data_IF_726237985404
#
_entry.id   IF_726237985404
#
_cell.length_a   1.000
_cell.length_b   1.000
_cell.length_c   1.000
_cell.angle_alpha   90.00
_cell.angle_beta   90.00
_cell.angle_gamma   90.00
#
_symmetry.space_group_name_H-M   'P 1'
#
loop_
_entity.id
_entity.type
_entity.pdbx_description
1 polymer ?
#
# COMPACT_ATOMS: atom_id res chain seq x y z
N UNK A 1 -17.55 4.76 7.16
CA UNK A 1 -18.71 3.92 7.05
C UNK A 1 -19.79 4.44 6.27
N UNK A 2 -20.43 6.07 6.94
CA UNK A 2 -21.48 6.39 6.58
C UNK A 2 -22.42 6.12 5.01
N UNK A 3 -21.02 7.18 4.15
CA UNK A 3 -20.93 6.83 2.99
C UNK A 3 -21.27 5.64 2.04
N UNK A 4 -20.58 4.55 2.49
CA UNK A 4 -20.50 3.36 2.32
C UNK A 4 -21.78 2.70 2.41
N UNK A 5 -22.67 2.77 3.53
CA UNK A 5 -24.09 2.44 3.55
C UNK A 5 -24.81 2.87 3.14
N UNK A 6 -24.79 4.14 2.84
CA UNK A 6 -25.73 4.82 1.96
C UNK A 6 -25.71 4.51 0.54
N UNK A 7 -24.28 4.08 0.06
CA UNK A 7 -24.34 3.66 -1.34
C UNK A 7 -24.97 2.40 -1.52
N UNK A 8 -24.21 1.28 -0.78
CA UNK A 8 -25.15 0.14 -0.37
C UNK A 8 -26.53 -0.20 -0.22
N UNK A 9 -26.73 0.79 0.60
CA UNK A 9 -28.42 0.42 1.23
C UNK A 9 -29.13 1.01 -0.40
N UNK A 10 -28.96 2.22 -0.37
CA UNK A 10 -29.91 2.35 -2.35
C UNK A 10 -29.34 1.85 -2.99
N UNK A 11 -28.28 0.82 -3.46
CA UNK A 11 -28.35 -0.02 -4.81
C UNK A 11 -29.00 -1.31 -4.49
N UNK A 12 -28.28 -1.80 -3.05
CA UNK A 12 -29.02 -3.01 -3.25
C UNK A 12 -30.08 -3.38 -2.43
N UNK A 13 -30.38 -2.74 -1.03
CA UNK A 13 -31.80 -3.20 0.33
C UNK A 13 -33.21 -2.58 -0.47
N UNK A 14 -32.94 -1.03 -0.51
CA UNK A 14 -34.12 -0.27 -1.06
C UNK A 14 -34.55 0.13 -2.07
N UNK A 15 -33.78 -0.15 -3.23
CA UNK A 15 -33.99 -0.04 -4.81
C UNK A 15 -35.46 0.75 -5.10
N UNK A 16 -36.55 0.34 -4.36
CA UNK A 16 -37.88 0.87 -4.85
C UNK A 16 -38.90 1.55 -4.26
N UNK A 17 -38.29 1.86 -2.79
CA UNK A 17 -39.11 1.94 -1.57
C UNK A 17 -38.61 2.78 -0.56
N UNK A 18 -37.51 3.61 -0.68
CA UNK A 18 -37.60 4.02 0.08
C UNK A 18 -37.07 6.00 0.01
N UNK A 19 -38.35 6.69 0.75
CA UNK A 19 -37.50 7.97 1.29
C UNK A 19 -36.00 8.27 1.54
N UNK A 20 -35.30 9.15 0.90
CA UNK A 20 -34.01 9.75 1.42
C UNK A 20 -33.76 9.53 2.92
N UNK A 21 -34.70 10.23 3.58
CA UNK A 21 -34.90 10.10 5.09
C UNK A 21 -34.26 8.61 5.79
N UNK A 22 -35.00 7.67 5.06
CA UNK A 22 -34.75 6.54 5.82
C UNK A 22 -33.20 5.92 5.59
N UNK A 23 -32.63 5.61 4.51
CA UNK A 23 -31.79 5.73 3.62
C UNK A 23 -30.24 5.81 4.86
N UNK A 24 -30.65 7.58 4.70
CA UNK A 24 -29.56 8.38 5.59
C UNK A 24 -29.60 7.85 7.43
N UNK A 25 -30.83 7.74 7.72
CA UNK A 25 -31.23 7.39 8.78
C UNK A 25 -30.28 6.00 9.45
N UNK A 26 -30.84 4.83 8.67
CA UNK A 26 -30.58 3.71 8.50
C UNK A 26 -28.62 3.74 8.82
N UNK A 27 -28.38 4.36 7.55
CA UNK A 27 -26.76 4.36 7.75
C UNK A 27 -26.19 5.26 8.50
N UNK A 28 -26.57 6.22 9.47
CA UNK A 28 -26.27 7.00 10.26
C UNK A 28 -26.37 6.06 11.57
N UNK A 29 -27.62 5.30 11.85
CA UNK A 29 -27.54 4.41 13.16
C UNK A 29 -26.77 3.34 13.07
N UNK A 30 -26.39 2.55 11.78
CA UNK A 30 -25.15 1.52 11.37
C UNK A 30 -23.68 2.34 12.14
N UNK A 31 -23.67 3.99 11.06
CA UNK A 31 -22.04 4.02 11.76
C UNK A 31 -22.16 4.90 13.06
N UNK A 32 -23.31 5.10 13.65
CA UNK A 32 -22.50 5.48 15.39
C UNK A 32 -22.78 4.05 16.19
N UNK A 33 -23.26 3.24 15.70
CA UNK A 33 -23.20 1.51 16.26
C UNK A 33 -22.05 1.48 15.94
N UNK A 34 -21.16 1.27 15.61
CA UNK A 34 -19.91 1.06 14.57
C UNK A 34 -19.05 2.17 15.83
N UNK A 35 -19.09 3.15 15.60
CA UNK A 35 -18.57 3.91 16.47
C UNK A 35 -18.04 4.15 17.89
N UNK A 36 -19.10 3.62 18.50
CA UNK A 36 -19.22 2.66 20.06
C UNK A 36 -19.02 1.63 20.04
N UNK A 37 -18.72 0.65 19.30
CA UNK A 37 -18.17 -0.90 19.36
C UNK A 37 -16.78 -0.53 20.08
N UNK A 38 -16.70 -1.58 21.23
CA UNK A 38 -15.79 -1.43 21.86
C UNK A 38 -14.37 -1.97 21.31
N UNK A 39 -13.95 -2.59 20.17
CA UNK A 39 -13.13 -2.83 19.99
C UNK A 39 -12.22 -1.42 18.60
N UNK A 40 -13.61 -0.93 18.08
CA UNK A 40 -13.16 0.45 17.00
C UNK A 40 -12.79 1.50 18.08
N UNK A 41 -13.72 1.58 19.31
CA UNK A 41 -13.53 2.93 20.34
C UNK A 41 -12.17 2.88 20.77
N UNK A 42 -11.85 2.05 20.95
CA UNK A 42 -10.50 1.80 21.84
C UNK A 42 -9.48 1.76 21.38
N UNK A 43 -9.46 0.71 20.12
CA UNK A 43 -8.23 1.52 18.77
C UNK A 43 -7.91 2.13 18.23
N UNK A 44 -9.43 3.31 18.44
CA UNK A 44 -9.04 4.93 18.04
C UNK A 44 -8.40 6.06 19.25
N UNK A 45 -8.63 5.47 20.69
CA UNK A 45 -8.08 6.29 21.87
C UNK A 45 -6.67 5.67 21.91
N UNK A 46 -6.33 4.50 21.63
CA UNK A 46 -4.81 4.05 21.67
C UNK A 46 -3.82 4.84 20.64
N UNK A 47 -2.61 5.46 20.93
CA UNK A 47 -1.75 6.16 19.92
C UNK A 47 -1.07 4.91 18.81
N UNK A 48 -2.10 3.89 18.17
CA UNK A 48 -1.52 3.08 17.62
C UNK A 48 -1.85 3.33 15.81
N UNK A 49 -1.21 2.54 15.06
CA UNK A 49 -1.32 2.27 13.60
C UNK A 49 -2.65 1.44 12.95
N UNK A 50 -3.43 0.92 13.59
CA UNK A 50 -4.57 0.12 13.55
C UNK A 50 -5.99 1.19 13.12
N UNK A 51 -6.23 2.49 13.48
CA UNK A 51 -6.83 3.17 13.19
C UNK A 51 -7.19 4.12 12.07
N UNK A 52 -5.54 4.34 11.93
CA UNK A 52 -5.11 5.25 11.02
C UNK A 52 -5.40 4.47 9.26
N UNK A 53 -5.23 3.24 9.51
CA UNK A 53 -4.97 1.92 8.65
C UNK A 53 -6.61 1.40 8.50
N UNK A 54 -7.45 1.41 9.24
CA UNK A 54 -8.61 1.21 9.20
C UNK A 54 -9.04 2.63 8.16
N UNK A 55 -8.75 3.54 8.49
CA UNK A 55 -9.62 4.95 8.28
C UNK A 55 -8.82 4.44 6.33
N UNK A 56 -7.62 4.69 6.11
CA UNK A 56 -7.51 4.54 5.30
C UNK A 56 -7.70 3.17 3.84
N UNK A 57 -8.17 1.99 4.66
CA UNK A 57 -8.92 0.80 4.27
C UNK A 57 -10.01 1.19 3.48
N UNK A 58 -11.36 2.10 4.98
CA UNK A 58 -12.69 2.01 4.31
C UNK A 58 -12.49 3.18 3.25
N UNK A 59 -11.29 4.18 2.66
CA UNK A 59 -11.38 5.16 2.12
C UNK A 59 -11.40 4.32 0.70
N UNK A 60 -10.43 3.37 0.37
CA UNK A 60 -10.45 2.17 -0.41
C UNK A 60 -11.42 2.03 -0.84
N UNK A 61 -11.87 1.04 -0.17
CA UNK A 61 -13.51 0.38 -0.20
C UNK A 61 -14.21 1.54 -0.41
N UNK A 62 -14.46 2.56 0.00
CA UNK A 62 -15.18 3.44 -0.31
C UNK A 62 -15.48 4.17 -2.12
N UNK A 63 -14.13 4.68 -2.03
CA UNK A 63 -13.55 5.27 -3.26
C UNK A 63 -13.20 3.76 -4.48
N UNK A 64 -12.54 3.18 -4.10
CA UNK A 64 -12.37 1.92 -5.34
C UNK A 64 -13.29 0.92 -5.55
N UNK A 65 -13.69 0.22 -4.50
CA UNK A 65 -15.47 -0.51 -4.18
C UNK A 65 -16.42 -0.37 -4.62
N UNK A 66 -16.69 1.60 -4.20
CA UNK A 66 -18.34 2.11 -5.05
C UNK A 66 -17.88 2.98 -5.78
N UNK A 67 -17.72 4.28 -5.35
CA UNK A 67 -17.49 5.37 -6.35
C UNK A 67 -16.31 5.08 -7.41
N UNK A 68 -15.67 4.31 -7.72
CA UNK A 68 -14.79 4.16 -8.88
C UNK A 68 -15.31 2.98 -9.93
N UNK A 69 -16.21 1.75 -9.25
CA UNK A 69 -17.06 0.84 -9.75
C UNK A 69 -18.50 1.65 -10.40
N UNK A 70 -18.95 2.44 -9.63
CA UNK A 70 -20.21 3.30 -10.34
C UNK A 70 -19.49 4.44 -11.44
N UNK A 71 -18.51 4.81 -11.50
CA UNK A 71 -17.93 6.07 -12.39
C UNK A 71 -17.07 4.76 -13.73
N UNK A 72 -16.87 3.62 -13.77
CA UNK A 72 -15.57 2.87 -14.63
C UNK A 72 -16.05 3.47 -15.83
N UNK A 73 -17.10 3.70 -16.39
CA UNK A 73 -17.19 3.67 -17.96
C UNK A 73 -17.42 5.25 -18.42
N UNK A 74 -17.61 5.87 -17.23
CA UNK A 74 -17.50 7.57 -17.96
C UNK A 74 -16.36 7.83 -18.17
N UNK A 75 -16.18 8.76 -18.91
CA UNK A 75 -14.53 9.45 -19.51
C UNK A 75 -13.76 10.27 -18.46
N UNK A 76 -14.57 10.43 -17.59
CA UNK A 76 -13.57 10.67 -16.29
C UNK A 76 -13.27 9.37 -14.97
N UNK A 77 -13.81 8.27 -15.42
CA UNK A 77 -13.67 7.07 -14.38
C UNK A 77 -12.12 7.14 -13.64
N UNK A 78 -11.48 6.69 -14.58
CA UNK A 78 -9.81 6.69 -14.26
C UNK A 78 -9.60 7.46 -12.91
N UNK A 79 -9.91 8.50 -13.04
CA UNK A 79 -9.55 9.80 -11.86
C UNK A 79 -9.71 8.85 -10.30
N UNK A 80 -10.75 7.81 -10.38
CA UNK A 80 -10.45 7.15 -8.86
C UNK A 80 -9.54 6.02 -8.37
N UNK A 81 -8.99 5.65 -10.47
CA UNK A 81 -7.63 4.94 -10.26
C UNK A 81 -6.86 5.73 -9.75
N UNK A 82 -5.81 6.71 -9.51
CA UNK A 82 -5.31 7.56 -9.62
C UNK A 82 -5.43 7.75 -7.61
N UNK A 83 -6.56 8.20 -8.02
CA UNK A 83 -6.85 8.34 -5.81
C UNK A 83 -6.54 7.05 -5.22
N UNK A 84 -7.07 5.87 -5.72
CA UNK A 84 -7.00 4.53 -5.45
C UNK A 84 -5.22 4.60 -4.88
N UNK A 85 -4.72 4.45 -5.92
CA UNK A 85 -3.16 4.40 -6.24
C UNK A 85 -2.74 5.18 -4.99
N UNK A 86 -3.05 6.71 -5.29
CA UNK A 86 -2.11 7.52 -3.94
C UNK A 86 -2.46 6.55 -2.81
N UNK A 87 -3.54 6.98 -2.07
CA UNK A 87 -4.06 6.26 -0.99
C UNK A 87 -3.50 4.71 -0.81
N UNK A 88 -3.57 3.68 -1.74
CA UNK A 88 -2.21 2.40 -1.71
C UNK A 88 -0.94 3.12 -1.29
N UNK A 89 -0.55 3.90 -1.61
CA UNK A 89 1.35 4.38 -1.61
C UNK A 89 1.00 5.18 -0.53
N UNK A 90 0.26 5.86 0.39
CA UNK A 90 0.05 6.28 1.84
C UNK A 90 0.18 5.31 2.75
N UNK A 91 -0.87 4.35 2.46
CA UNK A 91 -0.83 3.33 3.07
C UNK A 91 0.45 2.77 3.33
N UNK A 92 1.10 2.76 2.53
CA UNK A 92 2.40 1.95 3.56
C UNK A 92 3.39 2.98 4.19
N UNK A 93 3.16 4.14 4.51
CA UNK A 93 3.60 5.12 5.29
C UNK A 93 2.75 5.09 6.89
N UNK A 94 1.60 4.21 6.82
CA UNK A 94 1.05 3.52 8.34
C UNK A 94 1.22 2.27 8.33
N UNK A 95 0.39 1.65 7.32
CA UNK A 95 0.47 0.09 7.89
C UNK A 95 -0.22 -0.20 6.36
N UNK A 96 1.00 -1.42 6.21
CA UNK A 96 0.59 -2.70 4.97
C UNK A 96 -0.97 -2.89 4.56
N UNK A 97 -2.22 -2.29 5.40
CA UNK A 97 -3.32 -3.31 5.48
C UNK A 97 -4.36 -2.66 4.16
N UNK A 98 -4.31 -1.50 3.43
CA UNK A 98 -5.02 -0.58 3.01
C UNK A 98 -4.01 -1.39 1.38
N UNK A 99 -3.11 -2.43 0.78
CA UNK A 99 -2.91 -2.86 -0.16
C UNK A 99 -3.82 -4.25 -0.50
N UNK A 100 -3.94 -4.71 0.38
CA UNK A 100 -5.08 -6.01 0.77
C UNK A 100 -6.50 -5.78 0.21
N UNK A 101 -6.55 -4.33 0.24
CA UNK A 101 -7.90 -3.91 -1.05
C UNK A 101 -7.56 -4.06 -2.35
N UNK A 102 -6.47 -4.27 -2.78
CA UNK A 102 -6.36 -4.35 -4.35
C UNK A 102 -7.04 -5.63 -4.98
N UNK A 103 -6.65 -6.70 -4.19
CA UNK A 103 -7.91 -8.21 -4.50
C UNK A 103 -9.01 -8.10 -4.86
N UNK A 104 -9.57 -7.19 -3.76
CA UNK A 104 -10.99 -6.87 -3.87
C UNK A 104 -11.45 -6.09 -4.96
N UNK A 105 -10.50 -4.72 -5.11
CA UNK A 105 -10.83 -3.64 -6.51
C UNK A 105 -10.78 -4.55 -7.48
N UNK A 106 -9.62 -5.44 -8.38
CA UNK A 106 -9.16 -6.18 -9.26
C UNK A 106 -10.55 -7.22 -9.79
N UNK A 107 -11.03 -7.48 -8.54
CA UNK A 107 -12.39 -8.70 -9.16
C UNK A 107 -13.83 -7.89 -9.27
N UNK A 108 -13.77 -6.32 -8.56
CA UNK A 108 -14.72 -5.65 -8.88
C UNK A 108 -14.97 -5.23 -10.33
N UNK A 109 -13.20 -5.04 -10.82
CA UNK A 109 -13.09 -4.69 -12.17
C UNK A 109 -13.62 -5.91 -12.92
N UNK A 110 -13.40 -7.12 -12.81
CA UNK A 110 -13.13 -8.26 -13.61
C UNK A 110 -14.96 -8.47 -13.59
N UNK A 111 -15.51 -8.60 -12.44
CA UNK A 111 -16.94 -8.60 -12.54
C UNK A 111 -17.88 -7.91 -13.74
N UNK A 112 -17.45 -6.85 -13.54
CA UNK A 112 -17.84 -5.32 -14.34
C UNK A 112 -17.58 -5.40 -15.62
N UNK A 113 -16.65 -5.83 -15.81
CA UNK A 113 -15.94 -5.90 -17.65
C UNK A 113 -16.33 -7.13 -18.26
N UNK A 114 -16.34 -8.17 -17.58
CA UNK A 114 -16.46 -9.94 -17.99
C UNK A 114 -18.52 -10.64 -17.58
N UNK A 115 -18.99 -10.07 -18.79
CA UNK A 115 -20.12 -11.01 -18.08
C UNK A 115 -20.72 -12.39 -18.55
N UNK A 116 -19.55 -13.34 -18.90
CA UNK A 116 -19.69 -14.50 -18.84
C UNK A 116 -18.31 -14.53 -18.09
N UNK A 117 -18.71 -15.84 -17.00
CA UNK A 117 -17.62 -15.31 -16.01
C UNK A 117 -17.32 -17.36 -16.39
N UNK A 118 -15.98 -17.89 -17.18
CA UNK A 118 -15.59 -19.19 -16.49
C UNK A 118 -14.90 -19.56 -15.77
N UNK A 119 -14.67 -20.86 -15.27
CA UNK A 119 -13.48 -21.10 -14.51
C UNK A 119 -11.97 -20.73 -15.12
N UNK A 120 -11.37 -20.66 -16.16
CA UNK A 120 -10.53 -20.44 -16.52
C UNK A 120 -10.26 -18.68 -16.45
N UNK A 121 -10.89 -17.86 -16.98
CA UNK A 121 -11.07 -16.25 -16.61
C UNK A 121 -10.65 -16.20 -15.40
N UNK A 122 -11.68 -16.88 -14.56
CA UNK A 122 -11.30 -16.23 -12.88
C UNK A 122 -9.92 -16.80 -12.58
N UNK A 123 -9.68 -17.75 -12.65
CA UNK A 123 -7.83 -18.10 -12.46
C UNK A 123 -7.21 -17.04 -12.94
N UNK A 124 -7.19 -16.67 -14.18
CA UNK A 124 -6.42 -16.09 -14.77
C UNK A 124 -6.84 -14.27 -13.96
N UNK A 125 -7.88 -14.06 -13.73
CA UNK A 125 -8.23 -12.28 -13.01
C UNK A 125 -7.55 -12.64 -11.94
N UNK A 126 -7.91 -13.64 -10.94
CA UNK A 126 -7.16 -13.84 -9.26
C UNK A 126 -5.81 -13.69 -9.51
N UNK A 127 -5.09 -14.36 -10.22
CA UNK A 127 -3.54 -14.52 -10.84
C UNK A 127 -3.24 -12.90 -11.49
N UNK A 128 -3.79 -12.27 -12.19
CA UNK A 128 -3.59 -11.01 -12.95
C UNK A 128 -3.59 -10.07 -11.50
N UNK A 129 -4.74 -10.17 -10.63
CA UNK A 129 -4.97 -9.13 -9.66
C UNK A 129 -3.52 -9.72 -8.65
N UNK A 130 -2.98 -10.67 -8.56
CA UNK A 130 -2.55 -10.91 -7.59
C UNK A 130 -0.96 -10.60 -7.90
N UNK A 131 -0.41 -11.03 -9.18
CA UNK A 131 0.61 -9.99 -9.81
C UNK A 131 0.60 -8.68 -9.49
N UNK A 132 -0.69 -8.05 -9.79
CA UNK A 132 -0.54 -6.14 -9.69
C UNK A 132 -0.16 -6.47 -7.84
N UNK A 133 -0.70 -6.67 -7.34
CA UNK A 133 -0.30 -6.96 -5.77
C UNK A 133 1.18 -7.07 -5.49
N UNK A 134 1.62 -8.17 -5.91
CA UNK A 134 3.18 -8.48 -5.79
C UNK A 134 3.78 -7.39 -6.41
N UNK A 135 3.51 -7.05 -7.48
CA UNK A 135 4.17 -5.93 -8.30
C UNK A 135 4.19 -4.96 -7.28
N UNK A 136 3.37 -4.49 -6.96
CA UNK A 136 3.20 -2.50 -6.15
C UNK A 136 4.19 -3.37 -5.09
N UNK A 137 4.33 -4.52 -4.01
CA UNK A 137 4.50 -4.37 -3.08
C UNK A 137 5.98 -4.87 -2.78
N UNK A 138 6.61 -6.10 -3.59
CA UNK A 138 7.83 -7.19 -3.99
C UNK A 138 9.05 -5.91 -4.53
N UNK A 139 8.12 -5.67 -6.15
CA UNK A 139 8.82 -4.90 -6.76
C UNK A 139 8.97 -3.75 -6.92
N UNK A 140 7.63 -2.80 -6.82
CA UNK A 140 7.68 -0.99 -7.04
C UNK A 140 8.47 -0.40 -6.08
N UNK A 141 8.20 -0.27 -5.02
CA UNK A 141 8.39 -0.25 -3.69
C UNK A 141 10.51 -0.30 -3.14
N UNK A 142 10.43 -1.67 -3.11
CA UNK A 142 11.67 -2.00 -2.36
C UNK A 142 12.95 -1.80 -3.62
N UNK A 143 12.82 -2.21 -4.81
CA UNK A 143 13.60 -1.10 -6.33
C UNK A 143 13.89 -0.24 -5.89
N UNK A 144 12.38 0.74 -5.56
CA UNK A 144 12.85 2.14 -6.00
C UNK A 144 13.59 2.47 -4.71
N UNK A 145 13.45 2.24 -3.92
CA UNK A 145 14.27 2.29 -2.06
C UNK A 145 15.99 1.72 -2.70
N UNK A 146 15.79 1.00 -3.28
CA UNK A 146 17.32 0.29 -3.23
C UNK A 146 18.11 1.08 -4.45
N UNK A 147 17.81 1.55 -5.48
CA UNK A 147 18.05 2.20 -6.47
C UNK A 147 17.93 3.52 -5.83
N UNK A 148 17.84 4.16 -4.99
CA UNK A 148 18.00 5.07 -4.11
C UNK A 148 19.38 5.15 -3.59
N UNK A 149 19.23 3.99 -2.84
CA UNK A 149 20.60 3.82 -2.13
C UNK A 149 21.98 3.31 -2.84
N UNK A 150 21.53 2.86 -4.08
CA UNK A 150 22.84 2.29 -5.32
C UNK A 150 23.38 3.59 -5.74
N UNK A 151 22.24 4.88 -5.94
CA UNK A 151 22.57 6.34 -6.73
C UNK A 151 23.71 6.66 -5.60
N UNK A 152 22.86 6.52 -4.28
CA UNK A 152 23.81 7.49 -3.26
C UNK A 152 25.02 6.67 -3.09
N UNK A 153 25.55 5.80 -2.74
CA UNK A 153 26.90 5.51 -2.89
C UNK A 153 27.58 5.33 -4.23
N UNK A 154 26.96 5.30 -5.29
CA UNK A 154 27.74 5.82 -6.44
C UNK A 154 28.39 6.92 -6.50
N UNK A 155 27.56 8.02 -6.82
CA UNK A 155 27.59 9.62 -6.46
C UNK A 155 28.69 9.88 -5.29
N UNK A 156 28.69 9.48 -4.30
CA UNK A 156 29.45 10.13 -3.16
C UNK A 156 30.61 9.21 -2.81
N UNK A 157 30.88 8.15 -3.67
CA UNK A 157 32.03 7.08 -3.15
C UNK A 157 33.15 7.38 -4.27
N UNK A 158 32.16 6.88 -5.44
CA UNK A 158 32.78 7.14 -6.66
C UNK A 158 33.26 8.23 -7.50
N UNK A 159 32.16 9.27 -7.42
CA UNK A 159 32.15 10.60 -8.04
C UNK A 159 33.04 11.46 -6.68
N UNK A 160 32.63 11.29 -5.51
CA UNK A 160 32.81 12.07 -4.45
C UNK A 160 32.42 13.80 -3.69
N UNK A 161 31.63 13.48 -3.97
CA UNK A 161 30.15 14.49 -4.13
C UNK A 161 29.82 14.36 -2.78
N UNK A 162 29.14 15.84 -1.89
CA UNK A 162 28.69 15.21 -0.14
C UNK A 162 27.66 13.99 -0.44
N UNK A 163 27.30 13.78 0.96
CA UNK A 163 26.39 12.90 1.12
C UNK A 163 24.84 13.49 1.17
N UNK A 164 23.96 12.76 0.72
CA UNK A 164 22.59 13.20 -0.17
C UNK A 164 22.68 13.24 -1.81
N UNK A 165 23.84 13.92 -1.88
CA UNK A 165 23.79 14.25 -3.45
C UNK A 165 23.38 13.35 -4.48
N UNK A 166 23.12 11.77 -3.78
CA UNK A 166 23.13 10.81 -5.15
C UNK A 166 21.66 10.87 -5.06
N UNK A 167 20.79 10.73 -4.07
CA UNK A 167 19.56 10.85 -3.69
C UNK A 167 19.08 11.87 -4.10
N UNK A 168 19.18 13.56 -4.16
CA UNK A 168 18.80 14.32 -4.89
C UNK A 168 18.69 14.30 -6.45
N UNK A 169 19.94 13.58 -6.89
CA UNK A 169 20.09 13.57 -8.43
C UNK A 169 18.82 12.71 -8.48
N UNK A 170 18.88 11.54 -8.12
CA UNK A 170 18.11 9.99 -8.30
C UNK A 170 16.15 10.82 -7.85
N UNK A 171 15.85 11.49 -7.53
CA UNK A 171 14.67 12.46 -7.27
C UNK A 171 14.64 13.23 -8.18
N UNK A 172 15.39 13.97 -9.19
CA UNK A 172 15.57 14.62 -9.90
C UNK A 172 14.92 13.72 -11.69
N UNK A 173 15.98 12.92 -11.64
CA UNK A 173 15.57 11.81 -12.27
C UNK A 173 14.54 11.07 -12.65
N UNK A 174 14.01 10.75 -11.67
CA UNK A 174 12.53 10.27 -11.42
C UNK A 174 11.59 11.10 -11.92
N UNK A 175 11.68 12.62 -11.66
CA UNK A 175 10.73 13.50 -11.82
C UNK A 175 10.58 13.90 -13.31
N UNK A 176 11.81 13.70 -13.94
CA UNK A 176 12.18 14.00 -15.57
C UNK A 176 11.31 12.68 -16.28
N UNK A 177 12.16 11.52 -15.59
CA UNK A 177 11.34 10.37 -16.41
C UNK A 177 9.77 10.45 -16.56
N UNK A 178 8.81 11.21 -15.13
CA UNK A 178 7.36 10.91 -15.39
C UNK A 178 7.08 12.33 -16.02
N UNK A 179 7.25 13.22 -16.09
CA UNK A 179 7.34 14.63 -17.71
C UNK A 179 7.87 13.91 -18.48
N UNK A 180 8.64 13.42 -18.77
CA UNK A 180 8.57 12.42 -20.35
C UNK A 180 7.44 11.73 -20.72
N UNK A 181 7.21 10.22 -19.75
CA UNK A 181 6.13 9.38 -20.09
C UNK A 181 5.07 10.32 -19.88
N UNK A 182 4.43 11.17 -19.23
CA UNK A 182 3.52 11.94 -19.46
C UNK A 182 3.14 12.53 -20.85
N UNK A 183 4.50 13.49 -20.82
CA UNK A 183 4.08 14.00 -22.47
C UNK A 183 4.45 13.11 -23.13
N UNK A 184 5.08 12.33 -23.45
CA UNK A 184 5.10 10.80 -24.65
C UNK A 184 3.76 10.59 -24.90
N UNK A 185 2.93 10.46 -23.41
CA UNK A 185 2.02 9.31 -23.67
C UNK A 185 0.42 10.20 -24.35
N UNK A 186 0.96 11.22 -24.11
CA UNK A 186 -0.19 12.49 -24.50
C UNK A 186 0.05 12.94 -26.03
N UNK A 187 1.31 12.83 -26.14
CA UNK A 187 1.46 13.33 -27.95
C UNK A 187 1.40 11.85 -28.60
N UNK A 188 1.49 10.56 -27.79
CA UNK A 188 0.80 9.50 -29.14
C UNK A 188 -0.47 8.93 -28.59
N UNK A 189 -0.88 9.72 -27.82
CA UNK A 189 -2.65 9.32 -27.66
C UNK A 189 -2.69 8.26 -27.09
N UNK A 190 -1.90 7.82 -25.89
CA UNK A 190 -1.80 6.34 -25.60
C UNK A 190 -2.59 6.92 -24.21
N UNK A 191 -3.94 6.72 -23.75
CA UNK A 191 -4.83 7.28 -22.02
C UNK A 191 -4.14 5.90 -21.55
N UNK A 192 -4.23 4.78 -21.71
CA UNK A 192 -4.04 3.28 -21.05
C UNK A 192 -2.71 3.29 -20.37
N UNK A 193 -1.22 3.98 -21.01
CA UNK A 193 -0.19 4.45 -20.82
C UNK A 193 0.17 5.80 -19.86
N UNK A 194 -1.02 6.48 -20.34
CA UNK A 194 -0.90 7.86 -19.44
C UNK A 194 -1.73 7.45 -18.25
N UNK A 195 -2.39 6.85 -17.97
CA UNK A 195 -3.10 6.03 -16.40
C UNK A 195 -2.12 5.40 -15.54
N UNK A 196 -1.74 4.53 -16.16
CA UNK A 196 -0.59 3.27 -15.47
C UNK A 196 0.74 4.68 -15.20
N UNK A 197 0.96 4.99 -15.95
CA UNK A 197 2.26 6.06 -15.25
C UNK A 197 1.88 6.94 -14.24
N UNK A 198 0.56 7.53 -14.41
CA UNK A 198 -0.10 8.55 -13.09
C UNK A 198 -0.42 7.55 -12.09
N UNK A 199 -0.94 6.48 -12.01
CA UNK A 199 -0.81 5.39 -11.13
C UNK A 199 0.27 5.17 -10.22
N UNK A 200 1.10 4.62 -11.53
CA UNK A 200 2.74 4.77 -10.23
C UNK A 200 3.41 5.74 -10.07
N UNK A 201 3.18 7.08 -10.67
CA UNK A 201 3.78 7.94 -9.92
C UNK A 201 2.72 8.37 -8.53
N UNK A 202 1.28 8.33 -8.68
CA UNK A 202 0.81 8.17 -6.99
C UNK A 202 0.88 7.54 -6.53
N UNK A 203 1.75 6.25 -6.91
CA UNK A 203 1.59 5.21 -5.53
C UNK A 203 3.24 6.01 -4.97
N UNK A 204 4.33 6.12 -5.84
CA UNK A 204 5.48 6.39 -5.08
C UNK A 204 5.37 8.08 -4.73
N UNK A 205 4.28 9.23 -4.84
CA UNK A 205 4.10 10.25 -3.97
C UNK A 205 3.00 10.02 -3.11
N UNK A 206 2.76 8.67 -2.46
CA UNK A 206 1.90 8.29 -1.33
C UNK A 206 2.69 7.38 -0.47
N UNK A 207 3.83 6.57 -1.22
CA UNK A 207 4.76 6.07 -0.59
C UNK A 207 6.39 7.29 -0.09
N UNK A 208 5.94 8.76 -0.31
CA UNK A 208 7.06 9.26 0.04
C UNK A 208 6.94 10.01 1.39
N UNK A 209 5.49 9.58 2.05
CA UNK A 209 5.31 10.08 3.42
C UNK A 209 6.45 9.18 4.65
N UNK A 210 7.20 8.12 3.78
CA UNK A 210 8.16 7.33 3.93
C UNK A 210 9.61 8.48 5.10
N UNK A 211 9.55 9.03 3.58
CA UNK A 211 10.68 10.22 3.94
C UNK A 211 11.24 10.81 5.34
N UNK A 212 9.68 10.64 5.93
CA UNK A 212 9.55 11.03 7.74
C UNK A 212 10.40 10.09 8.50
N UNK A 213 11.18 9.10 8.02
CA UNK A 213 11.70 8.09 8.55
C UNK A 213 13.19 8.83 9.05
N UNK A 214 14.09 8.86 7.90
CA UNK A 214 15.26 9.52 7.50
C UNK A 214 15.61 11.18 8.35
N UNK A 215 14.01 11.89 7.85
CA UNK A 215 14.34 13.41 8.36
C UNK A 215 14.08 13.37 9.60
N UNK A 216 13.50 11.90 10.18
CA UNK A 216 13.78 12.12 11.84
C UNK A 216 14.63 11.99 12.46
N UNK A 217 14.84 10.76 11.40
CA UNK A 217 16.59 10.04 12.33
C UNK A 217 17.79 11.22 12.14
N UNK A 218 17.62 11.65 11.10
CA UNK A 218 18.39 13.05 10.79
C UNK A 218 18.64 13.97 12.21
N UNK A 219 17.22 14.17 12.53
CA UNK A 219 17.21 14.95 13.76
C UNK A 219 17.40 14.76 14.97
N UNK A 220 18.21 13.44 15.12
CA UNK A 220 19.19 13.34 16.40
C UNK A 220 17.75 12.68 17.86
N UNK A 221 17.07 12.21 17.31
CA UNK A 221 15.80 12.05 18.43
C UNK A 221 16.57 10.77 18.89
N UNK A 222 16.17 11.15 20.81
CA UNK A 222 16.23 10.15 21.40
C UNK A 222 16.70 8.78 21.23
N UNK A 223 15.20 8.18 20.66
CA UNK A 223 14.88 6.66 19.99
C UNK A 223 15.18 7.22 18.82
N UNK A 224 16.81 6.09 18.13
CA UNK A 224 16.45 6.23 16.50
C UNK A 224 16.68 4.23 16.65
N UNK A 225 15.83 3.65 16.66
CA UNK A 225 15.86 2.01 15.60
C UNK A 225 16.30 1.90 14.51
N UNK A 226 17.96 1.46 14.02
CA UNK A 226 18.22 1.29 13.41
C UNK A 226 18.63 2.44 12.45
N UNK A 227 18.55 3.45 13.07
CA UNK A 227 19.17 4.99 12.55
C UNK A 227 19.21 5.02 11.20
N UNK A 228 18.03 5.00 10.62
CA UNK A 228 17.74 5.07 8.93
C UNK A 228 18.27 6.17 8.60
N UNK A 229 19.27 6.91 8.50
CA UNK A 229 19.58 8.11 8.14
C UNK A 229 19.73 8.72 6.58
N UNK A 230 20.41 7.65 5.90
CA UNK A 230 20.28 7.53 4.69
C UNK A 230 19.85 6.84 4.03
N UNK A 231 19.73 6.86 2.53
CA UNK A 231 18.98 5.99 1.46
C UNK A 231 19.25 4.73 2.03
N UNK A 232 20.35 4.04 2.05
CA UNK A 232 20.86 2.74 2.15
C UNK A 232 20.17 2.59 3.69
N UNK A 233 20.58 2.63 4.51
CA UNK A 233 20.07 2.50 5.70
C UNK A 233 18.50 2.43 5.82
N UNK A 234 17.82 3.33 5.03
CA UNK A 234 16.42 3.30 4.90
C UNK A 234 16.07 1.62 4.33
N UNK A 235 16.54 1.47 3.47
CA UNK A 235 16.51 0.12 2.51
C UNK A 235 17.08 -1.17 3.52
N UNK A 236 17.81 -1.22 4.12
CA UNK A 236 17.87 -1.79 5.13
C UNK A 236 17.06 -2.16 6.14
N UNK A 237 16.67 -1.10 6.82
CA UNK A 237 15.36 -0.80 7.65
C UNK A 237 14.27 -1.74 7.23
N UNK A 238 13.67 -1.52 5.80
CA UNK A 238 12.64 -1.54 5.03
C UNK A 238 12.49 -3.10 4.85
N UNK A 239 13.60 -3.68 4.81
CA UNK A 239 13.93 -4.96 4.43
C UNK A 239 14.73 -5.63 5.23
N UNK A 240 14.21 -5.18 6.78
CA UNK A 240 14.49 -5.98 8.01
C UNK A 240 15.20 -6.78 8.16
N UNK A 241 16.26 -6.40 7.65
CA UNK A 241 17.82 -6.57 7.56
C UNK A 241 18.48 -7.11 8.85
N UNK A 242 17.85 -6.61 10.09
CA UNK A 242 18.06 -6.70 12.12
C UNK A 242 17.38 -7.51 12.00
N UNK A 243 16.73 -8.83 11.32
CA UNK A 243 15.61 -9.97 11.30
C UNK A 243 15.93 -11.00 11.01
N UNK A 244 15.85 -12.17 11.60
CA UNK A 244 16.06 -13.30 10.93
C UNK A 244 15.21 -13.31 9.74
N UNK A 245 15.39 -14.01 8.39
CA UNK A 245 15.13 -14.40 7.36
C UNK A 245 13.18 -15.12 8.01
N UNK A 246 12.06 -14.24 6.99
CA UNK A 246 10.86 -15.25 7.51
C UNK A 246 10.97 -16.48 6.82
N UNK A 247 11.59 -17.65 7.22
CA UNK A 247 11.13 -18.75 6.28
C UNK A 247 9.62 -19.16 5.84
N UNK A 248 9.06 -19.04 4.29
CA UNK A 248 8.39 -19.24 3.95
C UNK A 248 7.52 -20.33 4.14
N UNK A 249 8.20 -21.65 4.62
CA UNK A 249 7.96 -23.08 4.64
C UNK A 249 8.61 -23.74 5.91
N UNK A 250 9.40 -23.57 6.22
CA UNK A 250 10.73 -24.38 7.34
C UNK A 250 11.13 -23.15 8.25
N UNK A 251 10.72 -22.27 9.27
CA UNK A 251 11.11 -21.90 10.30
C UNK A 251 12.15 -22.11 10.58
N UNK A 252 13.16 -21.46 11.71
CA UNK A 252 14.31 -21.78 12.19
C UNK A 252 14.12 -22.72 13.70
N UNK A 253 12.86 -22.34 14.21
CA UNK A 253 12.28 -23.49 14.91
C UNK A 253 11.57 -24.72 14.64
N UNK A 254 11.21 -24.89 13.30
CA UNK A 254 10.50 -25.96 12.47
C UNK A 254 11.47 -27.39 13.19
N UNK A 255 12.72 -27.54 13.21
CA UNK A 255 13.50 -28.83 14.08
C UNK A 255 13.50 -28.44 15.88
N UNK A 256 13.46 -27.08 16.07
CA UNK A 256 13.81 -27.36 17.21
C UNK A 256 12.56 -27.87 18.43
N UNK A 257 11.50 -28.19 17.55
CA UNK A 257 10.57 -29.27 18.10
C UNK A 257 10.68 -30.34 18.66
N UNK A 258 11.80 -30.96 17.82
CA UNK A 258 12.61 -32.03 17.51
C UNK A 258 13.47 -32.04 18.43
N UNK A 259 14.76 -30.86 18.46
CA UNK A 259 15.67 -30.83 19.09
C UNK A 259 15.01 -30.90 20.41
N UNK A 260 15.91 -32.59 21.56
CA UNK A 260 15.70 -32.69 23.04
C UNK A 260 16.79 -31.24 23.24
N UNK A 261 16.80 -31.21 24.57
CA UNK A 261 18.09 -30.51 25.21
C UNK A 261 18.95 -30.90 25.15
N UNK A 262 20.03 -30.14 24.57
CA UNK A 262 21.44 -30.65 25.18
C UNK A 262 22.26 -31.09 26.39
N UNK A 263 22.47 -32.40 25.86
CA UNK A 263 22.42 -33.15 27.62
C UNK A 263 23.75 -32.56 28.25
N UNK A 264 24.44 -31.81 27.75
CA UNK A 264 25.56 -31.29 27.97
C UNK A 264 25.40 -29.35 28.51
N UNK A 265 24.50 -28.46 27.66
CA UNK A 265 24.20 -27.59 28.34
C UNK A 265 22.84 -27.32 27.97
N UNK A 266 22.02 -27.51 28.77
CA UNK A 266 20.49 -27.22 28.21
C UNK A 266 20.31 -26.12 28.48
N UNK A 267 21.30 -25.33 28.90
CA UNK A 267 20.73 -23.67 28.44
C UNK A 267 21.12 -23.06 27.75
N UNK A 268 22.06 -23.36 26.82
CA UNK A 268 22.92 -22.66 25.94
C UNK A 268 21.62 -21.96 25.27
N UNK A 269 21.42 -20.17 24.76
CA UNK A 269 21.29 -19.89 23.70
C UNK A 269 22.30 -19.96 22.21
N UNK A 270 21.69 -20.96 21.97
CA UNK A 270 22.63 -20.81 19.88
C UNK A 270 22.10 -19.18 19.67
N UNK A 271 23.64 -18.58 19.64
CA UNK A 271 23.90 -17.31 18.65
C UNK A 271 24.04 -17.67 17.49
N UNK A 272 22.89 -17.90 16.50
CA UNK A 272 23.21 -18.04 14.82
C UNK A 272 22.15 -17.24 14.62
#
# INVERSE_FOLDING_TARGET
MFWSLTLLLKRHVLREASNDFMILGAAAIGSLAYTFSDSFWFNAVEAEVYAPAALLMSALFYMGGLLWERDMFLPRGNKWLVLISFTVGLSFGVHFMGILTIPAIGMLWYFKHYKKITPLNFVIANISVVAVLLFVFKLLLPYTLSIFGYMEVFFVNDIGLPFNSGSIIMLILVIALFVFLIRFSRKRNKPLLNTITLCVMFVLIGFSSWTMLPIRANAGTPINENNPNDARALLAYYNREQYPAPALFYGEAFTDIYAGLDPETPISRRKT
#
